data_IF_530077304535
#
_entry.id   IF_530077304535
#
_cell.length_a   1.000
_cell.length_b   1.000
_cell.length_c   1.000
_cell.angle_alpha   90.00
_cell.angle_beta   90.00
_cell.angle_gamma   90.00
#
_symmetry.space_group_name_H-M   'P 1'
#
loop_
_entity.id
_entity.type
_entity.pdbx_description
1 polymer ?
#
# COMPACT_ATOMS: atom_id res chain seq x y z
N UNK A 1 3.39 28.23 -12.74
CA UNK A 1 3.07 27.14 -13.66
C UNK A 1 2.30 25.80 -12.57
N UNK A 2 1.45 24.98 -13.22
CA UNK A 2 0.63 24.43 -12.62
C UNK A 2 1.70 22.86 -12.45
N UNK A 3 1.10 21.87 -11.53
CA UNK A 3 2.25 21.01 -11.36
C UNK A 3 2.39 19.48 -12.88
N UNK A 4 1.20 19.72 -14.01
CA UNK A 4 0.84 19.11 -15.12
C UNK A 4 1.84 20.08 -16.13
N UNK A 5 1.38 21.16 -16.13
CA UNK A 5 2.65 21.89 -17.21
C UNK A 5 4.25 22.02 -16.85
N UNK A 6 4.34 21.86 -15.89
CA UNK A 6 5.98 21.70 -14.96
C UNK A 6 6.73 20.59 -15.41
N UNK A 7 5.95 19.28 -15.58
CA UNK A 7 6.38 17.93 -16.10
C UNK A 7 6.05 17.71 -17.25
N UNK A 8 5.42 18.32 -18.22
CA UNK A 8 5.61 18.12 -19.59
C UNK A 8 6.52 19.08 -19.98
N UNK A 9 7.14 20.03 -19.49
CA UNK A 9 8.49 20.71 -19.46
C UNK A 9 9.58 20.20 -19.74
N UNK A 10 9.59 18.89 -18.71
CA UNK A 10 11.12 18.10 -18.24
C UNK A 10 10.76 17.47 -19.30
N UNK A 11 9.78 16.43 -19.47
CA UNK A 11 9.55 15.71 -20.73
C UNK A 11 9.70 15.92 -22.30
N UNK A 12 9.91 17.23 -22.58
CA UNK A 12 9.81 17.88 -23.80
C UNK A 12 10.84 17.13 -24.39
N UNK A 13 11.18 16.60 -25.88
CA UNK A 13 12.27 16.56 -25.97
C UNK A 13 13.54 17.38 -27.03
N UNK A 14 13.26 18.57 -26.44
CA UNK A 14 13.57 19.36 -26.58
C UNK A 14 14.70 20.18 -25.84
N UNK A 15 16.06 20.73 -26.28
CA UNK A 15 16.77 20.78 -25.64
C UNK A 15 17.11 22.78 -24.83
N UNK A 16 17.26 23.22 -23.85
CA UNK A 16 16.92 24.30 -23.29
C UNK A 16 18.51 24.79 -23.79
N UNK A 17 19.13 24.14 -23.20
CA UNK A 17 20.94 24.70 -23.86
C UNK A 17 20.95 25.50 -24.78
N UNK A 18 20.33 25.03 -26.11
CA UNK A 18 20.47 25.24 -27.16
C UNK A 18 19.17 26.41 -27.74
N UNK A 19 19.61 27.97 -27.64
CA UNK A 19 18.56 28.87 -28.01
C UNK A 19 18.31 29.05 -29.17
N UNK A 20 16.92 28.29 -29.91
CA UNK A 20 16.54 28.88 -31.14
C UNK A 20 17.29 28.75 -32.72
N UNK A 21 18.97 28.65 -32.38
CA UNK A 21 19.26 28.91 -34.02
C UNK A 21 19.85 27.03 -34.42
N UNK A 22 18.77 26.18 -34.24
CA UNK A 22 19.02 24.94 -34.54
C UNK A 22 17.73 24.05 -34.01
N UNK A 23 17.29 23.13 -34.72
CA UNK A 23 16.09 22.53 -35.18
C UNK A 23 15.42 21.57 -33.78
N UNK A 24 16.58 21.89 -32.73
CA UNK A 24 16.49 21.06 -31.86
C UNK A 24 16.30 21.79 -30.80
N UNK A 25 16.11 23.20 -30.00
CA UNK A 25 15.61 24.08 -29.08
C UNK A 25 14.04 24.32 -28.91
N UNK A 26 13.89 24.59 -27.72
CA UNK A 26 12.50 24.57 -27.19
C UNK A 26 11.97 26.03 -27.54
N UNK A 27 10.38 26.00 -27.88
CA UNK A 27 10.05 27.01 -27.99
C UNK A 27 10.40 28.16 -27.03
N UNK A 28 10.08 29.11 -27.13
CA UNK A 28 10.49 30.60 -26.74
C UNK A 28 10.14 30.27 -25.37
N UNK A 29 7.65 30.23 -25.70
CA UNK A 29 7.13 30.32 -24.39
C UNK A 29 7.56 29.65 -23.11
N UNK A 30 8.08 28.63 -23.55
CA UNK A 30 8.67 27.37 -22.42
C UNK A 30 9.84 27.75 -21.60
N UNK A 31 11.07 28.61 -22.96
CA UNK A 31 12.16 28.55 -22.32
C UNK A 31 12.04 29.70 -21.37
N UNK A 32 11.18 30.93 -21.60
CA UNK A 32 10.91 31.84 -20.95
C UNK A 32 10.22 31.96 -19.41
N UNK A 33 9.65 30.72 -19.40
CA UNK A 33 9.78 30.07 -17.80
C UNK A 33 11.03 29.89 -17.00
N UNK A 34 11.83 29.45 -17.73
CA UNK A 34 13.55 28.61 -17.03
C UNK A 34 14.43 29.23 -17.28
N UNK A 35 13.93 30.67 -17.76
CA UNK A 35 15.47 31.75 -17.64
C UNK A 35 15.55 32.35 -16.95
N UNK A 36 14.64 32.73 -15.92
CA UNK A 36 14.15 33.65 -15.02
C UNK A 36 13.70 34.91 -15.43
N UNK A 37 12.46 35.23 -15.46
CA UNK A 37 11.53 36.36 -16.46
C UNK A 37 12.55 37.23 -16.58
N UNK A 38 12.47 38.65 -17.33
CA UNK A 38 13.38 40.17 -17.32
C UNK A 38 14.41 40.25 -17.08
N UNK A 39 15.21 39.56 -15.72
CA UNK A 39 16.68 40.00 -15.63
C UNK A 39 17.28 38.74 -16.09
N UNK A 40 17.93 38.68 -17.41
CA UNK A 40 18.23 37.74 -18.12
C UNK A 40 20.06 36.89 -17.68
N UNK A 41 20.28 36.94 -16.48
CA UNK A 41 21.38 36.74 -15.77
C UNK A 41 21.71 35.33 -15.31
N UNK A 42 20.66 34.21 -15.41
CA UNK A 42 20.81 32.69 -14.65
C UNK A 42 20.93 31.94 -15.86
N UNK A 43 21.86 31.31 -15.37
CA UNK A 43 21.95 29.63 -16.22
C UNK A 43 21.14 29.16 -16.31
N UNK A 44 20.18 28.23 -17.39
CA UNK A 44 19.22 27.50 -17.01
C UNK A 44 19.58 26.35 -16.16
N UNK A 45 20.80 25.90 -16.10
CA UNK A 45 21.23 24.93 -14.85
C UNK A 45 21.12 25.10 -13.25
N UNK A 46 21.27 26.52 -13.75
CA UNK A 46 21.30 26.83 -12.29
C UNK A 46 19.79 27.44 -11.19
N UNK A 47 18.95 27.68 -12.98
CA UNK A 47 17.28 28.04 -12.44
C UNK A 47 16.85 26.58 -12.07
N UNK A 48 16.93 25.32 -12.72
CA UNK A 48 16.64 23.98 -12.85
C UNK A 48 17.43 23.59 -11.40
N UNK A 49 18.53 23.87 -11.22
CA UNK A 49 18.93 23.04 -9.64
C UNK A 49 18.75 23.85 -8.65
N UNK A 50 18.36 25.26 -8.57
CA UNK A 50 17.77 26.15 -7.25
C UNK A 50 16.16 25.77 -7.51
N UNK A 51 15.62 25.55 -8.46
CA UNK A 51 14.31 24.66 -8.32
C UNK A 51 14.32 23.44 -7.79
N UNK A 52 14.61 22.61 -8.00
CA UNK A 52 15.45 21.16 -7.55
C UNK A 52 15.11 21.42 -6.13
N UNK A 53 16.31 22.00 -5.82
CA UNK A 53 16.67 22.31 -4.02
C UNK A 53 15.61 23.28 -3.27
N UNK A 54 14.86 24.18 -3.91
CA UNK A 54 13.74 24.37 -2.85
C UNK A 54 12.68 23.51 -3.23
N UNK A 55 12.33 22.83 -4.30
CA UNK A 55 11.07 22.04 -4.58
C UNK A 55 11.44 20.48 -3.27
N UNK A 56 12.45 19.76 -3.19
CA UNK A 56 12.82 19.12 -1.99
C UNK A 56 12.42 18.87 -0.92
N UNK A 57 13.04 20.56 -0.27
CA UNK A 57 12.79 21.15 0.99
C UNK A 57 11.25 21.63 0.86
N UNK A 58 10.62 21.86 0.54
CA UNK A 58 8.94 21.82 0.25
C UNK A 58 8.32 20.94 0.43
N UNK A 59 8.73 20.15 -0.34
CA UNK A 59 7.97 18.33 -0.19
C UNK A 59 8.30 17.60 1.32
N UNK A 60 9.53 17.80 1.58
CA UNK A 60 9.71 17.31 2.79
C UNK A 60 8.84 17.90 4.08
N UNK A 61 8.33 19.26 4.14
CA UNK A 61 7.81 20.09 4.73
C UNK A 61 6.17 19.62 4.40
N UNK A 62 5.89 19.57 3.20
CA UNK A 62 4.29 19.07 2.76
C UNK A 62 4.34 17.49 3.29
N UNK A 63 4.90 16.75 3.07
CA UNK A 63 4.74 15.11 4.00
C UNK A 63 4.52 15.29 5.29
N UNK A 64 5.09 16.59 5.72
CA UNK A 64 5.06 16.59 7.52
C UNK A 64 3.56 17.18 7.78
N UNK A 65 2.73 17.44 7.20
CA UNK A 65 1.48 18.18 7.48
C UNK A 65 0.26 16.72 7.12
N UNK A 66 -0.70 17.24 8.41
CA UNK A 66 -1.73 16.24 8.45
C UNK A 66 -2.64 16.24 7.24
N UNK A 67 -2.29 16.41 5.98
CA UNK A 67 -3.77 16.39 5.09
C UNK A 67 -3.16 15.38 4.91
N UNK A 68 -4.40 14.65 3.87
CA UNK A 68 -4.39 13.44 2.67
C UNK A 68 -3.98 14.24 1.75
N UNK A 69 -2.90 13.87 1.65
CA UNK A 69 -2.06 14.07 0.07
C UNK A 69 -1.25 12.63 -0.19
N UNK A 70 -0.50 12.69 -1.28
CA UNK A 70 0.44 11.02 -1.90
C UNK A 70 1.93 12.01 -2.26
N UNK A 71 2.41 11.27 -1.85
CA UNK A 71 3.90 11.51 -1.95
C UNK A 71 4.63 11.11 -3.82
N UNK A 72 3.83 9.93 -4.57
CA UNK A 72 4.28 9.86 -5.06
C UNK A 72 4.50 10.45 -6.65
N UNK A 73 3.59 11.75 -6.84
CA UNK A 73 3.46 12.78 -7.74
C UNK A 73 4.91 13.85 -7.35
N UNK A 74 5.08 14.36 -6.33
CA UNK A 74 5.74 15.33 -6.07
C UNK A 74 7.27 14.71 -6.40
N UNK A 75 7.35 13.45 -5.55
CA UNK A 75 8.71 12.69 -5.72
C UNK A 75 9.08 12.64 -6.75
N UNK A 76 8.29 11.88 -8.16
CA UNK A 76 8.23 12.38 -9.50
C UNK A 76 8.92 13.08 -10.22
N UNK A 77 8.50 14.62 -9.61
CA UNK A 77 8.70 15.87 -10.51
C UNK A 77 10.13 16.01 -9.69
N UNK A 78 10.89 15.66 -8.44
CA UNK A 78 11.97 15.86 -8.32
C UNK A 78 12.46 15.12 -9.35
N UNK A 79 12.63 13.79 -9.11
CA UNK A 79 13.44 12.80 -9.98
C UNK A 79 13.52 13.56 -11.34
N UNK A 80 12.04 14.23 -12.26
CA UNK A 80 12.53 14.25 -13.42
C UNK A 80 12.95 15.66 -13.79
N UNK A 81 13.34 16.40 -12.76
CA UNK A 81 13.96 18.18 -12.25
C UNK A 81 15.15 17.49 -12.48
N UNK A 82 15.76 16.63 -11.88
CA UNK A 82 17.25 15.79 -11.12
C UNK A 82 17.81 15.16 -12.56
N UNK A 83 16.83 14.49 -13.47
CA UNK A 83 16.93 13.44 -14.91
C UNK A 83 17.59 14.93 -15.94
N UNK A 84 17.09 15.73 -15.81
CA UNK A 84 16.73 16.84 -16.96
C UNK A 84 18.07 17.57 -16.46
N UNK A 85 18.15 17.83 -15.49
CA UNK A 85 19.38 18.46 -15.62
C UNK A 85 20.52 17.72 -15.47
N UNK A 86 20.78 16.48 -15.44
CA UNK A 86 22.05 15.49 -16.04
C UNK A 86 21.64 15.48 -17.17
N UNK A 87 20.71 15.60 -18.39
CA UNK A 87 20.32 15.24 -19.59
C UNK A 87 20.84 16.67 -20.49
N UNK A 88 20.60 17.83 -19.56
CA UNK A 88 21.47 19.35 -20.31
C UNK A 88 22.60 18.96 -20.57
N UNK A 89 23.61 18.63 -18.82
CA UNK A 89 24.31 18.70 -19.08
C UNK A 89 25.31 17.89 -19.61
N UNK A 90 24.83 16.51 -20.33
CA UNK A 90 25.38 15.91 -21.06
C UNK A 90 25.29 16.64 -22.25
N UNK A 91 23.85 16.94 -22.99
CA UNK A 91 23.69 17.66 -24.13
C UNK A 91 24.69 19.29 -24.32
N UNK A 92 25.55 19.55 -23.51
CA UNK A 92 26.78 20.14 -23.49
C UNK A 92 27.95 20.27 -23.44
N UNK A 93 28.10 18.88 -22.63
CA UNK A 93 29.75 18.31 -22.76
C UNK A 93 29.50 17.51 -23.74
N UNK A 94 28.43 16.90 -24.84
CA UNK A 94 28.91 16.47 -25.90
C UNK A 94 28.09 16.75 -27.00
N UNK A 95 28.16 18.04 -27.60
CA UNK A 95 27.16 18.81 -28.50
C UNK A 95 27.08 17.87 -29.84
N UNK A 96 27.89 17.30 -30.22
CA UNK A 96 27.93 16.63 -31.96
C UNK A 96 26.98 15.14 -31.26
N UNK A 97 27.01 14.63 -30.19
CA UNK A 97 26.19 13.41 -29.48
C UNK A 97 27.07 12.23 -29.52
N UNK A 98 26.91 11.11 -28.72
CA UNK A 98 28.00 10.12 -28.08
C UNK A 98 28.91 9.46 -29.11
N UNK A 99 28.80 9.58 -30.49
CA UNK A 99 29.46 8.93 -31.44
C UNK A 99 29.80 9.55 -32.73
N UNK A 100 29.88 10.97 -32.60
CA UNK A 100 30.23 11.94 -34.03
C UNK A 100 29.19 12.60 -34.17
N UNK A 101 28.71 13.19 -35.84
CA UNK A 101 28.73 14.06 -36.43
C UNK A 101 27.08 12.93 -36.61
N UNK A 102 26.94 11.49 -36.86
CA UNK A 102 25.77 11.04 -37.25
C UNK A 102 25.36 10.12 -36.37
N UNK A 103 25.98 9.96 -34.69
CA UNK A 103 25.69 9.50 -34.24
C UNK A 103 24.35 9.44 -33.19
N UNK A 104 23.82 9.14 -32.65
CA UNK A 104 22.31 8.93 -31.35
C UNK A 104 22.64 10.26 -31.26
N UNK A 105 21.58 11.04 -31.33
CA UNK A 105 21.47 12.23 -30.11
C UNK A 105 20.99 12.34 -28.64
N UNK A 106 21.27 13.27 -27.61
CA UNK A 106 21.16 13.49 -26.64
C UNK A 106 19.91 14.19 -26.75
N UNK A 107 18.37 13.08 -26.15
CA UNK A 107 17.11 13.86 -25.97
C UNK A 107 16.88 13.72 -24.33
N UNK A 108 17.58 15.54 -23.87
CA UNK A 108 17.42 15.78 -22.15
C UNK A 108 16.02 14.84 -21.90
N UNK A 109 14.62 15.04 -22.54
CA UNK A 109 13.80 14.39 -22.07
C UNK A 109 13.69 12.79 -21.47
N UNK A 110 14.28 12.23 -22.10
CA UNK A 110 14.73 10.81 -22.01
C UNK A 110 15.46 10.51 -20.67
N UNK A 111 16.31 11.57 -20.19
CA UNK A 111 17.28 11.40 -18.60
C UNK A 111 16.11 11.70 -17.85
N UNK A 112 15.00 12.81 -18.04
CA UNK A 112 14.27 13.63 -17.16
C UNK A 112 13.42 12.48 -16.82
N UNK A 113 12.66 11.54 -17.18
CA UNK A 113 11.95 10.05 -17.34
C UNK A 113 12.64 9.19 -16.61
N UNK A 114 13.80 8.53 -17.01
CA UNK A 114 14.70 8.02 -16.13
C UNK A 114 15.08 8.40 -14.61
N UNK A 115 15.75 9.89 -14.60
CA UNK A 115 15.40 9.94 -13.32
C UNK A 115 14.29 9.89 -12.28
N UNK A 116 12.94 10.61 -13.02
CA UNK A 116 11.58 10.35 -12.63
C UNK A 116 11.21 8.97 -11.86
N UNK A 117 11.75 7.85 -12.66
CA UNK A 117 11.43 6.42 -12.52
C UNK A 117 12.41 6.05 -11.59
N UNK A 118 13.62 6.81 -11.49
CA UNK A 118 14.63 6.11 -10.63
C UNK A 118 14.47 6.70 -9.28
N UNK A 119 14.17 7.84 -9.14
CA UNK A 119 14.06 8.87 -7.62
C UNK A 119 12.99 7.99 -7.10
N UNK A 120 11.88 8.10 -7.61
CA UNK A 120 10.76 7.49 -6.93
C UNK A 120 10.83 5.94 -6.71
N UNK A 121 11.16 5.50 -7.68
CA UNK A 121 11.44 4.00 -7.14
C UNK A 121 12.52 3.45 -6.11
N UNK A 122 13.23 4.83 -5.90
CA UNK A 122 14.18 4.63 -4.64
C UNK A 122 13.46 5.09 -3.62
N UNK A 123 12.41 6.12 -3.58
CA UNK A 123 11.88 6.33 -2.38
C UNK A 123 10.81 5.45 -2.04
N UNK A 124 10.57 4.93 -3.19
CA UNK A 124 9.03 3.96 -2.87
C UNK A 124 9.44 2.35 -2.45
N UNK A 125 10.88 1.97 -2.85
CA UNK A 125 11.27 0.77 -2.98
C UNK A 125 10.49 -0.37 -3.92
N UNK A 126 10.09 0.51 -4.91
CA UNK A 126 9.41 -0.32 -5.83
C UNK A 126 9.42 -0.41 -7.36
N UNK A 127 9.71 -1.42 -7.79
CA UNK A 127 10.38 -2.15 -9.45
C UNK A 127 8.96 -1.42 -10.12
N UNK A 128 7.75 -1.64 -9.79
CA UNK A 128 6.52 -1.77 -10.65
C UNK A 128 6.59 0.01 -11.19
N UNK A 129 6.78 1.14 -10.97
CA UNK A 129 7.38 2.30 -11.37
C UNK A 129 8.12 2.30 -12.57
N UNK A 130 9.18 1.50 -13.10
CA UNK A 130 9.54 1.58 -14.66
C UNK A 130 8.22 1.56 -15.66
N UNK A 131 7.42 0.34 -14.83
CA UNK A 131 6.00 -0.09 -16.27
C UNK A 131 5.18 0.60 -16.50
N UNK A 132 4.76 1.48 -15.23
CA UNK A 132 4.26 2.92 -14.86
C UNK A 132 4.67 4.05 -15.41
N UNK A 133 5.90 3.99 -15.66
CA UNK A 133 6.39 5.54 -16.52
C UNK A 133 6.60 4.54 -18.19
N UNK A 134 6.64 3.90 -18.16
CA UNK A 134 7.28 3.41 -19.80
C UNK A 134 5.27 3.47 -20.15
N UNK A 135 4.56 2.67 -19.86
CA UNK A 135 3.18 2.86 -20.01
C UNK A 135 2.77 4.49 -20.39
N UNK A 136 3.27 5.68 -19.30
CA UNK A 136 2.67 6.55 -19.28
C UNK A 136 3.02 7.58 -20.74
N UNK A 137 4.20 6.87 -20.78
CA UNK A 137 5.14 7.76 -21.94
C UNK A 137 4.55 7.17 -23.45
N UNK A 138 4.19 5.91 -23.08
CA UNK A 138 4.15 5.12 -24.59
C UNK A 138 5.53 4.72 -25.21
N UNK A 139 5.95 4.23 -24.63
CA UNK A 139 7.29 4.13 -25.56
C UNK A 139 8.15 2.95 -24.40
N UNK A 140 8.01 1.82 -24.96
CA UNK A 140 8.55 0.73 -24.19
C UNK A 140 10.05 0.29 -24.46
N UNK A 141 10.39 0.93 -25.80
CA UNK A 141 11.76 0.92 -26.50
C UNK A 141 12.81 1.58 -25.01
N UNK A 142 12.21 2.24 -23.83
CA UNK A 142 13.68 2.59 -22.97
C UNK A 142 13.27 2.12 -21.95
N UNK A 143 12.51 0.97 -21.81
CA UNK A 143 12.39 0.34 -20.47
C UNK A 143 13.54 -0.55 -19.83
N UNK A 144 14.67 -0.89 -20.53
CA UNK A 144 15.47 -1.68 -20.06
C UNK A 144 16.43 -0.54 -19.43
N UNK A 145 17.38 0.60 -19.79
CA UNK A 145 17.94 1.62 -19.01
C UNK A 145 17.23 2.34 -18.06
N UNK A 146 15.76 2.62 -18.29
CA UNK A 146 14.82 3.01 -16.76
C UNK A 146 15.03 1.90 -15.58
N UNK A 147 14.81 0.24 -16.16
CA UNK A 147 15.05 -0.68 -15.07
C UNK A 147 16.46 -0.61 -14.66
N UNK A 148 17.04 -0.15 -15.19
CA UNK A 148 18.77 -0.42 -14.58
C UNK A 148 18.95 0.66 -13.51
N UNK A 149 18.51 2.07 -14.08
CA UNK A 149 18.76 3.26 -13.03
C UNK A 149 18.11 2.60 -11.81
N UNK A 150 16.60 2.52 -12.64
CA UNK A 150 15.62 2.16 -10.98
C UNK A 150 16.14 1.13 -9.81
N UNK A 151 16.77 0.12 -10.41
CA UNK A 151 17.33 -0.96 -9.81
C UNK A 151 18.51 -0.28 -8.92
N UNK A 152 19.71 0.45 -9.59
CA UNK A 152 20.90 0.59 -8.75
C UNK A 152 19.87 1.55 -8.12
N UNK A 153 19.38 2.73 -8.11
CA UNK A 153 18.83 4.06 -7.01
C UNK A 153 17.90 3.09 -5.74
N UNK A 154 16.99 2.05 -6.43
CA UNK A 154 16.54 1.33 -5.44
C UNK A 154 17.49 0.40 -4.65
N UNK A 155 18.39 -0.20 -5.00
CA UNK A 155 19.63 -1.28 -4.04
C UNK A 155 20.66 -0.22 -3.04
N UNK A 156 21.05 1.06 -3.89
CA UNK A 156 21.79 2.41 -3.09
C UNK A 156 20.37 2.71 -1.52
N UNK A 157 19.09 3.06 -2.04
CA UNK A 157 18.37 3.63 -1.33
C UNK A 157 18.02 2.24 0.39
N UNK A 158 17.71 1.45 -0.21
CA UNK A 158 17.22 0.00 0.72
C UNK A 158 18.92 -0.49 1.58
N UNK A 159 19.82 0.19 1.25
CA UNK A 159 21.14 -0.27 1.76
C UNK A 159 21.13 0.80 2.85
N UNK A 160 20.41 2.27 2.67
CA UNK A 160 21.06 3.46 3.22
C UNK A 160 19.82 3.81 4.60
N UNK A 161 18.45 3.51 4.01
CA UNK A 161 17.03 3.80 4.80
C UNK A 161 15.96 3.14 4.28
N UNK A 162 15.36 2.72 5.00
CA UNK A 162 13.84 2.04 4.44
C UNK A 162 13.49 2.75 3.94
N UNK A 163 11.73 2.69 2.78
CA UNK A 163 10.96 2.87 2.43
C UNK A 163 10.05 3.98 3.19
N UNK A 164 9.88 5.06 2.35
CA UNK A 164 8.84 6.07 2.71
C UNK A 164 7.64 5.63 3.67
N UNK A 165 6.75 4.46 2.62
CA UNK A 165 6.24 4.05 3.31
C UNK A 165 6.17 2.98 4.86
N UNK A 166 6.89 2.39 5.12
CA UNK A 166 7.61 1.73 6.02
C UNK A 166 8.06 2.55 7.25
N UNK A 167 8.56 3.81 6.91
CA UNK A 167 9.10 4.71 7.90
C UNK A 167 7.64 5.73 8.58
N UNK A 168 6.65 6.00 7.49
CA UNK A 168 5.12 6.45 8.09
C UNK A 168 4.62 5.31 9.21
N UNK A 169 4.82 3.65 8.79
CA UNK A 169 3.98 3.00 9.68
C UNK A 169 4.72 2.45 10.52
N UNK A 170 6.11 2.83 10.98
CA UNK A 170 6.74 3.28 12.34
C UNK A 170 6.86 4.46 13.11
N UNK A 171 6.64 5.21 12.12
CA UNK A 171 6.65 6.78 13.38
C UNK A 171 5.06 6.34 13.64
N UNK A 172 4.24 6.23 13.11
CA UNK A 172 2.59 6.08 13.48
C UNK A 172 2.30 4.45 14.29
N UNK A 173 3.58 4.03 14.49
CA UNK A 173 3.32 2.65 15.61
C UNK A 173 1.71 2.05 15.44
N UNK A 174 2.05 1.58 13.99
CA UNK A 174 0.75 0.74 13.27
C UNK A 174 1.00 -0.61 13.52
N UNK A 175 0.08 -1.44 13.98
CA UNK A 175 0.41 -3.18 14.17
C UNK A 175 0.48 -3.55 13.06
N UNK A 176 2.06 -3.63 12.44
CA UNK A 176 2.54 -4.36 11.38
C UNK A 176 3.27 -5.25 11.71
N UNK A 177 2.81 -6.10 11.27
CA UNK A 177 4.04 -7.59 11.43
C UNK A 177 4.85 -7.33 10.00
N UNK A 178 6.04 -6.69 10.14
CA UNK A 178 6.94 -6.84 9.03
C UNK A 178 7.57 -8.09 8.54
N UNK A 179 8.13 -8.05 7.26
CA UNK A 179 8.96 -9.65 7.36
C UNK A 179 10.01 -9.96 7.99
N UNK A 180 10.39 -10.39 8.96
CA UNK A 180 11.33 -10.32 9.62
C UNK A 180 12.86 -11.29 8.87
N UNK A 181 13.90 -10.04 8.39
CA UNK A 181 14.69 -10.50 8.02
C UNK A 181 15.40 -12.03 8.59
N UNK A 182 15.63 -12.97 8.14
CA UNK A 182 16.21 -14.12 8.90
C UNK A 182 17.79 -13.95 9.66
N UNK A 183 18.02 -12.82 9.70
CA UNK A 183 19.74 -12.26 10.21
C UNK A 183 19.14 -11.85 11.63
N UNK A 184 17.73 -12.05 12.08
CA UNK A 184 17.73 -11.35 13.46
C UNK A 184 17.27 -12.28 14.58
N UNK A 185 18.14 -12.83 15.08
CA UNK A 185 18.51 -14.71 15.56
C UNK A 185 17.15 -13.67 17.34
N UNK A 186 16.67 -12.89 17.13
CA UNK A 186 15.37 -12.92 18.71
C UNK A 186 14.31 -13.57 18.14
N UNK A 187 14.08 -13.71 16.35
CA UNK A 187 12.66 -14.23 15.73
C UNK A 187 12.61 -15.70 16.27
N UNK A 188 14.03 -16.46 15.45
CA UNK A 188 14.32 -17.79 15.74
C UNK A 188 14.27 -18.32 17.55
N UNK A 189 14.43 -17.39 18.28
CA UNK A 189 13.98 -17.77 19.45
C UNK A 189 12.66 -17.79 20.14
N UNK A 190 11.76 -17.06 19.22
CA UNK A 190 10.36 -16.68 20.17
C UNK A 190 9.76 -17.76 19.58
N UNK A 191 9.03 -18.48 20.73
CA UNK A 191 8.59 -20.20 20.40
C UNK A 191 6.56 -19.55 21.06
N UNK A 192 5.94 -20.17 19.95
CA UNK A 192 4.51 -19.65 19.88
C UNK A 192 3.70 -19.81 21.48
N UNK A 193 5.02 -21.08 22.26
CA UNK A 193 4.21 -20.64 23.71
C UNK A 193 4.50 -19.56 24.43
N UNK A 194 5.10 -18.62 24.16
CA UNK A 194 5.98 -17.28 25.02
C UNK A 194 4.32 -16.16 24.65
N UNK A 195 3.93 -16.64 23.06
CA UNK A 195 2.75 -15.43 22.63
C UNK A 195 1.29 -16.02 22.82
N UNK A 196 0.95 -16.89 23.03
CA UNK A 196 -0.03 -18.16 22.79
C UNK A 196 -0.91 -17.48 24.18
N UNK A 197 -2.59 -17.19 24.24
CA UNK A 197 -3.24 -17.08 25.61
C UNK A 197 -3.42 -18.77 26.00
N UNK A 198 -2.78 -19.46 27.02
CA UNK A 198 -2.99 -20.13 27.83
C UNK A 198 -4.64 -20.29 28.19
N UNK A 199 -5.15 -19.17 28.66
CA UNK A 199 -6.72 -18.99 29.38
C UNK A 199 -7.49 -19.10 27.97
N UNK A 200 -8.11 -20.46 27.79
CA UNK A 200 -8.95 -20.31 26.57
C UNK A 200 -10.34 -21.05 27.22
N UNK A 201 -11.39 -20.01 26.81
CA UNK A 201 -12.81 -20.90 27.40
C UNK A 201 -13.37 -21.93 26.34
N UNK A 202 -13.46 -22.91 26.61
CA UNK A 202 -13.87 -24.32 25.63
C UNK A 202 -15.69 -24.18 26.01
N UNK A 203 -16.07 -24.76 25.01
CA UNK A 203 -17.49 -25.61 24.74
C UNK A 203 -17.56 -27.04 24.39
N UNK A 204 -18.15 -27.83 25.50
CA UNK A 204 -18.05 -29.60 25.38
C UNK A 204 -19.31 -29.57 24.83
N UNK A 205 -19.17 -30.85 24.53
CA UNK A 205 -20.99 -31.57 24.03
C UNK A 205 -21.85 -32.04 25.62
N UNK A 206 -21.36 -31.53 26.73
CA UNK A 206 -21.98 -31.73 27.70
C UNK A 206 -22.36 -30.22 28.58
N UNK A 207 -21.70 -29.37 27.54
CA UNK A 207 -22.60 -28.00 28.34
C UNK A 207 -23.91 -27.66 28.18
N UNK A 208 -24.52 -27.09 29.66
CA UNK A 208 -25.58 -26.98 29.85
C UNK A 208 -26.03 -25.49 29.04
N UNK A 209 -27.18 -25.50 28.70
CA UNK A 209 -27.61 -23.75 27.96
C UNK A 209 -27.38 -22.90 29.22
N UNK A 210 -27.43 -23.48 30.59
CA UNK A 210 -27.23 -21.92 31.28
C UNK A 210 -25.46 -21.76 31.26
N UNK A 211 -24.64 -23.14 31.43
CA UNK A 211 -23.54 -22.56 31.32
C UNK A 211 -23.08 -21.83 29.93
N UNK A 212 -23.68 -22.36 28.84
CA UNK A 212 -23.39 -21.25 27.14
C UNK A 212 -23.76 -20.08 27.57
N UNK A 213 -25.05 -19.42 28.31
CA UNK A 213 -25.55 -18.12 28.36
C UNK A 213 -24.86 -17.55 29.08
N UNK A 214 -23.82 -18.06 30.04
CA UNK A 214 -23.10 -17.00 31.24
C UNK A 214 -22.20 -17.26 30.47
N UNK A 215 -21.41 -18.10 29.72
CA UNK A 215 -20.13 -18.04 28.81
C UNK A 215 -19.86 -16.51 27.44
N UNK A 216 -21.51 -16.64 27.21
CA UNK A 216 -22.27 -15.39 25.83
C UNK A 216 -21.85 -14.23 26.67
N UNK A 217 -22.40 -14.42 27.84
CA UNK A 217 -22.70 -12.87 28.73
C UNK A 217 -21.05 -12.22 29.31
N UNK A 218 -20.16 -13.81 29.44
CA UNK A 218 -19.35 -13.11 30.55
C UNK A 218 -17.81 -12.62 29.13
N UNK A 219 -18.47 -13.48 28.19
CA UNK A 219 -17.19 -12.82 26.89
C UNK A 219 -17.24 -12.53 25.81
N UNK A 220 -17.92 -11.43 25.52
CA UNK A 220 -18.53 -10.20 24.59
C UNK A 220 -17.50 -10.15 23.39
N UNK A 221 -16.25 -9.55 23.63
CA UNK A 221 -15.13 -9.78 23.02
C UNK A 221 -14.70 -10.91 22.04
N UNK A 222 -15.17 -12.39 22.03
CA UNK A 222 -14.92 -13.35 21.56
C UNK A 222 -15.69 -13.47 20.60
N UNK A 223 -15.36 -14.02 19.11
CA UNK A 223 -15.73 -14.13 17.47
C UNK A 223 -15.97 -15.45 17.85
N UNK A 224 -15.68 -16.32 18.02
CA UNK A 224 -15.72 -18.35 17.77
C UNK A 224 -15.52 -18.68 19.46
N UNK A 225 -15.72 -19.79 19.16
CA UNK A 225 -15.48 -20.66 20.65
C UNK A 225 -14.53 -22.04 20.19
N UNK A 226 -14.20 -22.40 20.63
CA UNK A 226 -13.36 -23.75 20.67
C UNK A 226 -14.32 -25.00 21.00
N UNK A 227 -14.74 -25.60 20.01
CA UNK A 227 -15.54 -27.23 20.52
C UNK A 227 -14.11 -28.17 20.85
N UNK A 228 -14.45 -28.95 22.03
CA UNK A 228 -13.87 -29.96 22.91
C UNK A 228 -14.41 -30.92 22.77
N UNK A 229 -13.97 -32.07 23.20
CA UNK A 229 -14.41 -33.35 23.53
C UNK A 229 -14.67 -33.22 24.69
N UNK A 230 -13.93 -33.27 25.78
CA UNK A 230 -14.45 -33.16 27.28
C UNK A 230 -13.24 -32.32 27.88
N UNK A 231 -13.48 -31.61 29.10
CA UNK A 231 -12.82 -30.95 29.87
C UNK A 231 -11.57 -31.27 30.71
N UNK A 232 -11.55 -32.94 30.34
CA UNK A 232 -10.36 -33.72 31.23
C UNK A 232 -9.51 -33.56 30.11
N UNK A 233 -10.04 -34.24 28.63
CA UNK A 233 -9.02 -34.39 27.30
C UNK A 233 -8.58 -33.09 26.90
N UNK A 234 -9.76 -32.32 26.54
CA UNK A 234 -9.37 -30.71 26.49
C UNK A 234 -8.83 -30.86 24.50
N UNK A 235 -9.50 -31.85 24.16
CA UNK A 235 -9.16 -32.25 22.31
C UNK A 235 -9.79 -31.37 21.52
N UNK A 236 -9.12 -30.47 21.12
CA UNK A 236 -10.17 -29.87 19.85
C UNK A 236 -10.50 -30.15 18.72
N UNK A 237 -11.74 -30.55 18.71
CA UNK A 237 -12.99 -30.98 17.47
C UNK A 237 -12.70 -29.89 16.46
N UNK A 238 -13.46 -28.56 17.19
CA UNK A 238 -13.51 -27.54 15.71
C UNK A 238 -13.70 -26.17 16.51
N UNK A 239 -14.87 -25.44 15.77
CA UNK A 239 -14.89 -24.16 16.41
C UNK A 239 -15.95 -23.66 16.05
N UNK A 240 -16.80 -22.76 16.71
CA UNK A 240 -18.26 -22.16 17.02
C UNK A 240 -18.15 -21.05 16.99
N UNK A 241 -18.67 -19.67 15.81
CA UNK A 241 -18.82 -18.89 16.11
C UNK A 241 -20.29 -18.08 16.71
N UNK A 242 -19.55 -17.27 17.24
CA UNK A 242 -20.72 -16.62 18.46
C UNK A 242 -22.18 -16.53 18.12
N UNK A 243 -22.34 -16.11 16.84
CA UNK A 243 -23.80 -15.52 15.95
C UNK A 243 -24.73 -16.76 15.51
N UNK A 244 -23.62 -17.74 15.45
CA UNK A 244 -24.37 -19.22 15.00
C UNK A 244 -25.29 -19.63 16.90
N UNK A 245 -24.50 -19.44 18.01
CA UNK A 245 -24.73 -19.89 19.32
C UNK A 245 -26.22 -18.98 19.49
N UNK A 246 -25.79 -17.75 19.63
CA UNK A 246 -26.97 -16.99 19.63
C UNK A 246 -27.87 -16.99 18.91
N UNK A 247 -27.85 -17.51 17.90
CA UNK A 247 -29.21 -17.26 16.81
C UNK A 247 -29.91 -19.39 17.64
N UNK A 248 -29.28 -20.56 17.69
CA UNK A 248 -29.63 -21.57 18.37
C UNK A 248 -30.26 -21.02 19.62
N UNK A 249 -29.59 -20.28 20.40
CA UNK A 249 -30.17 -20.07 22.33
C UNK A 249 -31.67 -19.41 22.03
N UNK A 250 -31.44 -18.56 20.74
CA UNK A 250 -32.70 -17.16 20.50
C UNK A 250 -33.74 -18.37 20.08
N UNK A 251 -33.70 -19.03 18.94
CA UNK A 251 -34.71 -20.21 18.66
C UNK A 251 -35.31 -20.85 19.84
N UNK A 252 -34.09 -21.84 20.38
CA UNK A 252 -34.65 -22.71 21.61
C UNK A 252 -35.42 -22.29 22.77
N UNK A 253 -34.59 -20.92 23.51
CA UNK A 253 -34.84 -20.28 24.58
C UNK A 253 -35.79 -19.66 24.43
N UNK A 254 -35.94 -19.15 23.47
CA UNK A 254 -37.03 -17.46 23.33
C UNK A 254 -36.24 -16.25 23.41
N UNK A 255 -36.37 -14.98 23.01
CA UNK A 255 -35.65 -13.76 23.13
C UNK A 255 -35.29 -13.53 24.69
N UNK A 256 -34.30 -13.41 24.52
CA UNK A 256 -33.27 -13.04 26.12
C UNK A 256 -33.10 -11.95 26.27
N UNK A 257 -33.45 -10.55 26.97
CA UNK A 257 -33.68 -9.59 26.88
C UNK A 257 -32.13 -8.81 26.80
N UNK A 258 -31.64 -9.81 27.99
CA UNK A 258 -30.15 -9.53 28.31
C UNK A 258 -29.07 -9.43 27.39
N UNK A 259 -28.97 -10.86 26.18
CA UNK A 259 -28.41 -11.02 25.04
C UNK A 259 -28.61 -9.98 24.33
N UNK A 260 -29.55 -9.43 24.16
CA UNK A 260 -29.97 -8.70 22.77
C UNK A 260 -29.53 -7.16 22.67
N UNK A 261 -29.74 -6.78 24.03
CA UNK A 261 -29.18 -5.47 24.27
C UNK A 261 -27.66 -5.59 24.09
N UNK A 262 -27.03 -6.42 24.34
CA UNK A 262 -25.39 -6.33 24.28
C UNK A 262 -25.27 -6.53 23.07
N UNK A 263 -25.81 -7.14 22.45
CA UNK A 263 -25.20 -7.00 20.51
C UNK A 263 -26.02 -6.23 20.13
N UNK A 264 -26.99 -4.78 20.33
CA UNK A 264 -27.24 -3.90 19.93
C UNK A 264 -26.35 -2.75 20.23
N UNK A 265 -25.62 -2.70 21.40
CA UNK A 265 -24.53 -1.64 21.63
C UNK A 265 -23.22 -2.00 20.96
N UNK A 266 -23.04 -3.23 20.15
CA UNK A 266 -21.73 -3.14 19.64
C UNK A 266 -21.75 -2.99 18.20
N UNK A 267 -23.46 -2.32 17.64
CA UNK A 267 -23.34 -2.31 16.15
C UNK A 267 -23.40 -0.64 16.29
N UNK A 268 -22.57 0.15 17.58
CA UNK A 268 -22.63 1.21 17.49
C UNK A 268 -21.41 1.46 17.17
N UNK A 269 -20.17 0.69 16.85
CA UNK A 269 -18.89 1.29 15.91
C UNK A 269 -19.08 2.05 15.08
N UNK A 270 -18.68 3.22 14.42
CA UNK A 270 -18.31 3.51 13.44
C UNK A 270 -18.24 2.91 11.60
N UNK A 271 -17.39 2.04 12.09
CA UNK A 271 -16.92 1.26 11.03
C UNK A 271 -18.47 0.32 10.80
N UNK A 272 -19.31 -0.51 11.71
CA UNK A 272 -20.32 -1.07 10.97
C UNK A 272 -21.85 -0.13 10.76
N UNK A 273 -21.66 1.27 11.33
CA UNK A 273 -22.60 1.92 10.80
C UNK A 273 -22.17 2.39 9.62
N UNK A 274 -21.22 2.40 9.28
CA UNK A 274 -21.00 2.74 8.16
C UNK A 274 -21.52 1.91 7.10
N UNK A 275 -21.20 0.73 6.97
CA UNK A 275 -21.33 -0.56 6.29
C UNK A 275 -22.77 -1.18 6.62
N UNK A 276 -23.83 -0.28 7.49
CA UNK A 276 -25.26 -0.50 8.00
C UNK A 276 -26.14 0.48 7.30
N UNK A 277 -25.41 1.83 6.64
CA UNK A 277 -25.72 2.91 5.92
C UNK A 277 -25.87 2.75 4.41
N UNK A 278 -24.37 2.06 3.94
CA UNK A 278 -24.46 1.48 2.52
C UNK A 278 -25.74 0.52 2.48
N UNK A 279 -25.87 -0.40 3.48
CA UNK A 279 -26.82 -1.56 3.08
C UNK A 279 -28.39 -0.97 3.29
N UNK A 280 -28.54 0.01 3.90
CA UNK A 280 -30.12 0.40 4.12
C UNK A 280 -30.46 1.13 2.40
N UNK A 281 -29.01 1.52 1.55
CA UNK A 281 -29.68 1.82 0.35
C UNK A 281 -30.45 0.57 -0.62
N UNK A 282 -30.44 -0.60 -0.37
CA UNK A 282 -30.68 -1.77 -0.96
C UNK A 282 -31.70 -2.67 -0.50
N UNK A 283 -32.51 -2.22 0.70
CA UNK A 283 -33.92 -3.18 1.10
C UNK A 283 -34.87 -1.45 1.90
N UNK A 284 -35.38 -1.22 0.52
CA UNK A 284 -37.06 -0.82 1.21
C UNK A 284 -37.98 -1.67 1.08
N UNK A 285 -38.46 -3.04 2.19
CA UNK A 285 -39.79 -3.07 2.22
C UNK A 285 -39.72 -3.94 3.42
N UNK A 286 -40.51 -3.75 4.84
CA UNK A 286 -40.67 -4.67 6.01
C UNK A 286 -39.62 -4.25 6.84
N UNK A 287 -39.73 -3.07 7.80
CA UNK A 287 -39.61 -2.44 8.77
C UNK A 287 -40.29 -3.76 9.87
N UNK A 288 -39.73 -3.95 11.22
CA UNK A 288 -40.51 -4.60 12.49
C UNK A 288 -39.76 -5.74 12.87
N UNK A 289 -38.56 -6.70 11.94
CA UNK A 289 -38.25 -7.43 12.29
C UNK A 289 -36.17 -7.84 12.00
N UNK A 290 -35.89 -7.24 13.33
CA UNK A 290 -35.09 -6.84 13.56
C UNK A 290 -33.83 -8.57 12.88
N UNK A 291 -33.25 -8.46 12.42
CA UNK A 291 -31.89 -9.27 12.23
C UNK A 291 -31.91 -10.52 12.70
N UNK A 292 -33.10 -11.48 11.84
CA UNK A 292 -32.94 -12.68 12.19
C UNK A 292 -32.07 -13.61 11.09
N UNK A 293 -30.71 -14.38 11.51
CA UNK A 293 -30.54 -15.71 10.32
C UNK A 293 -31.36 -16.39 9.98
N UNK A 294 -31.87 -16.06 8.96
CA UNK A 294 -32.78 -17.17 8.41
C UNK A 294 -32.05 -18.59 7.72
N UNK A 295 -32.22 -19.86 7.63
CA UNK A 295 -31.52 -21.21 7.48
C UNK A 295 -30.73 -20.72 6.01
N UNK A 296 -31.22 -20.12 4.97
CA UNK A 296 -30.41 -19.64 4.07
C UNK A 296 -29.06 -19.30 4.18
N UNK A 297 -28.85 -18.24 5.09
CA UNK A 297 -27.51 -18.06 5.22
C UNK A 297 -26.44 -18.97 5.66
N UNK A 298 -26.92 -20.04 6.21
CA UNK A 298 -25.69 -21.33 6.96
C UNK A 298 -25.12 -22.10 6.06
N UNK A 299 -25.32 -21.42 4.60
CA UNK A 299 -24.58 -22.46 3.66
C UNK A 299 -23.06 -21.57 3.16
N UNK A 300 -22.17 -21.77 2.91
CA UNK A 300 -21.37 -21.36 2.38
C UNK A 300 -19.84 -21.05 3.07
N UNK A 301 -19.64 -19.76 3.56
CA UNK A 301 -18.41 -18.78 4.23
C UNK A 301 -17.96 -18.57 5.55
N UNK A 302 -18.59 -19.41 6.65
CA UNK A 302 -18.27 -18.82 8.01
C UNK A 302 -17.83 -20.29 8.90
N UNK A 303 -17.23 -21.09 8.06
CA UNK A 303 -16.64 -22.63 8.83
C UNK A 303 -15.36 -22.56 8.49
N UNK A 304 -14.89 -21.50 8.02
CA UNK A 304 -13.60 -21.48 8.32
C UNK A 304 -13.34 -19.89 9.28
N UNK A 305 -13.22 -20.29 10.61
CA UNK A 305 -12.22 -18.75 10.89
C UNK A 305 -10.96 -18.50 9.68
N UNK A 306 -11.14 -18.37 8.88
CA UNK A 306 -9.89 -17.94 7.74
C UNK A 306 -8.64 -16.91 9.40
N UNK A 307 -7.96 -17.76 9.45
CA UNK A 307 -6.51 -17.09 9.76
C UNK A 307 -5.95 -16.61 8.35
N UNK A 308 -5.94 -15.46 8.11
CA UNK A 308 -5.46 -15.20 7.06
C UNK A 308 -4.13 -15.71 6.47
N UNK A 309 -3.74 -16.76 6.70
CA UNK A 309 -2.64 -17.31 6.38
C UNK A 309 -2.47 -18.99 5.15
N UNK A 310 -3.86 -19.14 5.33
CA UNK A 310 -4.19 -20.29 4.08
C UNK A 310 -5.35 -19.74 2.95
N UNK A 311 -5.10 -19.87 2.30
CA UNK A 311 -5.84 -19.77 0.95
C UNK A 311 -5.03 -19.65 -0.49
N UNK A 312 -4.94 -21.36 -0.76
CA UNK A 312 -4.77 -21.79 -2.10
C UNK A 312 -3.11 -22.32 -2.32
N UNK A 313 -2.86 -23.65 -2.05
CA UNK A 313 -2.69 -24.51 -3.69
C UNK A 313 -3.52 -25.85 -2.97
N UNK A 314 -4.90 -25.88 -4.00
CA UNK A 314 -4.68 -27.36 -4.35
C UNK A 314 -4.72 -27.85 -5.25
N UNK A 315 -3.54 -28.15 -5.71
CA UNK A 315 -2.89 -28.97 -6.69
C UNK A 315 -2.91 -30.51 -6.40
N UNK A 316 -3.06 -31.66 -6.86
CA UNK A 316 -3.20 -33.12 -6.12
C UNK A 316 -1.37 -33.10 -6.43
N UNK A 317 -0.57 -34.26 -5.57
CA UNK A 317 0.19 -34.95 -5.48
C UNK A 317 0.42 -35.54 -3.88
N UNK A 318 -0.27 -37.17 -3.78
CA UNK A 318 0.49 -38.05 -3.22
C UNK A 318 1.99 -37.95 -3.35
N UNK A 319 2.84 -37.64 -2.10
CA UNK A 319 3.93 -38.46 -1.74
C UNK A 319 4.24 -38.49 -0.47
N UNK A 320 3.84 -39.45 0.27
CA UNK A 320 4.74 -40.16 1.77
C UNK A 320 6.09 -39.49 1.61
N UNK A 321 6.97 -38.69 2.25
CA UNK A 321 8.47 -39.43 2.93
C UNK A 321 8.37 -38.56 4.09
N UNK A 322 9.30 -39.23 4.71
CA UNK A 322 9.54 -39.32 6.01
C UNK A 322 10.61 -38.45 6.69
N UNK A 323 11.24 -37.78 7.67
CA UNK A 323 12.47 -37.83 8.29
C UNK A 323 11.87 -37.76 9.58
#
# INVERSE_FOLDING_TARGET
LTFRETLADFLSNCTFSQANLTERGCPLSMIEHWRGGASHDLSILTTLSIYCSIYFVLVAICVSLEVPAGIFVPSFVIGACGGRLIGELMAIAFPEGLRGPDGPQIFPGLYAVVGAAAYTGSVTHSLSIAVIVCETTGQLCALLPVLIALMIGNAISSFLQPSVYESIIRIKNYPHLADLPPSRVSVHTLKVERVMIRDVICITRETTYKELRDILLSTPNLRSYPLVTDMKSKILLGSVARKYLNYLLLQRLGPDPTLLCKERRRLRTPSDLFASTFRRYSSNYNTVTGTFLTDRNISGNTLLANSPLHEIQNERKYYIISF
#
